data_IF_213678345764
#
_entry.id   IF_213678345764
#
_cell.length_a   1.000
_cell.length_b   1.000
_cell.length_c   1.000
_cell.angle_alpha   90.00
_cell.angle_beta   90.00
_cell.angle_gamma   90.00
#
_symmetry.space_group_name_H-M   'P 1'
#
loop_
_entity.id
_entity.type
_entity.pdbx_description
1 polymer ?
#
# COMPACT_ATOMS: atom_id res chain seq x y z
N UNK A 1 -46.91 11.42 -10.53
CA UNK A 1 -45.95 11.06 -9.86
C UNK A 1 -46.19 10.08 -8.26
N UNK A 2 -47.42 10.27 -7.81
CA UNK A 2 -47.76 9.57 -6.48
C UNK A 2 -47.76 8.08 -6.82
N UNK A 3 -48.67 6.83 -8.49
CA UNK A 3 -48.16 5.69 -8.27
C UNK A 3 -47.11 5.22 -9.13
N UNK A 4 -46.16 6.19 -9.58
CA UNK A 4 -44.86 5.59 -9.77
C UNK A 4 -44.20 5.53 -8.41
N UNK A 5 -44.03 6.10 -7.79
CA UNK A 5 -42.97 5.86 -6.06
C UNK A 5 -44.05 4.87 -5.84
N UNK A 6 -45.25 4.32 -5.34
CA UNK A 6 -45.99 3.37 -5.03
C UNK A 6 -45.33 2.16 -5.36
N UNK A 7 -45.36 2.42 -6.89
CA UNK A 7 -45.31 1.14 -7.31
C UNK A 7 -43.38 0.66 -7.34
N UNK A 8 -42.73 1.51 -7.33
CA UNK A 8 -41.37 1.13 -6.92
C UNK A 8 -41.03 0.95 -5.48
N UNK A 9 -41.53 1.39 -4.28
CA UNK A 9 -41.91 1.44 -3.26
C UNK A 9 -42.29 -0.28 -2.85
N UNK A 10 -43.25 -0.83 -3.46
CA UNK A 10 -44.25 -2.20 -3.56
C UNK A 10 -42.96 -3.28 -4.04
N UNK A 11 -42.02 -3.03 -4.95
CA UNK A 11 -41.21 -3.68 -6.09
C UNK A 11 -39.74 -3.91 -4.73
N UNK A 12 -39.67 -2.95 -3.86
CA UNK A 12 -38.63 -2.56 -2.61
C UNK A 12 -38.91 -3.40 -1.69
N UNK A 13 -40.00 -3.88 -1.31
CA UNK A 13 -40.34 -4.37 -0.06
C UNK A 13 -40.98 -5.90 -0.34
N UNK A 14 -41.43 -5.93 -1.57
CA UNK A 14 -41.71 -7.09 -2.49
C UNK A 14 -41.14 -8.43 -1.60
N UNK A 15 -41.38 -9.84 -1.15
CA UNK A 15 -40.75 -10.63 -1.07
C UNK A 15 -40.50 -11.01 -2.33
N UNK A 16 -39.12 -11.49 -2.82
CA UNK A 16 -38.76 -11.85 -4.00
C UNK A 16 -39.15 -13.75 -4.13
N UNK A 17 -39.32 -13.96 -2.99
CA UNK A 17 -39.92 -15.22 -3.01
C UNK A 17 -41.43 -15.52 -3.43
N UNK A 18 -42.19 -14.51 -2.77
CA UNK A 18 -43.23 -14.60 -3.76
C UNK A 18 -43.82 -14.36 -5.29
N UNK A 19 -42.61 -13.73 -5.61
CA UNK A 19 -42.46 -13.59 -6.87
C UNK A 19 -42.19 -14.50 -7.68
N UNK A 20 -41.93 -15.99 -7.19
CA UNK A 20 -41.47 -17.09 -7.82
C UNK A 20 -43.27 -18.13 -8.50
N UNK A 21 -43.07 -18.76 -8.95
CA UNK A 21 -43.78 -20.08 -9.58
C UNK A 21 -44.18 -20.80 -8.60
N UNK A 22 -45.83 -21.12 -8.02
CA UNK A 22 -45.76 -22.07 -7.21
C UNK A 22 -44.96 -23.65 -6.71
N UNK A 23 -44.54 -23.84 -7.85
CA UNK A 23 -43.90 -25.03 -7.17
C UNK A 23 -42.29 -24.70 -7.14
N UNK A 24 -42.26 -23.86 -7.44
CA UNK A 24 -40.08 -23.67 -7.07
C UNK A 24 -40.37 -22.72 -5.57
N UNK A 25 -41.24 -22.25 -5.43
CA UNK A 25 -42.02 -21.80 -3.93
C UNK A 25 -41.75 -22.82 -2.98
N UNK A 26 -42.30 -23.92 -3.18
CA UNK A 26 -42.54 -24.84 -2.52
C UNK A 26 -40.93 -26.02 -2.11
N UNK A 27 -40.41 -25.90 -3.54
CA UNK A 27 -38.47 -26.30 -3.56
C UNK A 27 -37.83 -25.45 -2.59
N UNK A 28 -38.01 -24.04 -2.46
CA UNK A 28 -37.36 -23.32 -1.88
C UNK A 28 -37.65 -23.27 -0.39
N UNK A 29 -38.87 -23.61 0.17
CA UNK A 29 -38.88 -23.51 1.60
C UNK A 29 -38.48 -24.96 1.82
N UNK A 30 -38.68 -26.19 0.95
CA UNK A 30 -38.34 -27.45 1.56
C UNK A 30 -36.59 -27.23 1.81
N UNK A 31 -35.74 -26.87 0.86
CA UNK A 31 -34.22 -26.44 0.82
C UNK A 31 -34.29 -25.57 1.63
N UNK A 32 -34.84 -24.82 2.19
CA UNK A 32 -34.74 -23.60 3.63
C UNK A 32 -34.69 -24.18 4.90
N UNK A 33 -36.30 -25.14 5.03
CA UNK A 33 -36.31 -26.18 6.21
C UNK A 33 -34.82 -27.29 6.04
N UNK A 34 -34.33 -27.87 5.51
CA UNK A 34 -33.26 -28.86 5.19
C UNK A 34 -32.00 -27.91 5.52
N UNK A 35 -32.11 -26.79 4.88
CA UNK A 35 -30.66 -25.63 5.41
C UNK A 35 -30.81 -25.03 6.95
N UNK A 36 -31.91 -24.60 7.24
CA UNK A 36 -31.55 -24.72 8.83
C UNK A 36 -31.27 -25.81 9.66
N UNK A 37 -31.40 -26.87 9.70
CA UNK A 37 -31.78 -27.60 10.36
C UNK A 37 -30.07 -28.16 10.27
N UNK A 38 -29.19 -27.86 9.34
CA UNK A 38 -28.10 -28.38 9.07
C UNK A 38 -27.60 -26.89 9.27
N UNK A 39 -27.51 -25.69 9.34
CA UNK A 39 -26.80 -25.32 10.15
C UNK A 39 -26.56 -24.83 11.28
N UNK A 40 -25.33 -25.39 11.71
CA UNK A 40 -24.70 -24.79 12.74
C UNK A 40 -25.19 -23.57 13.66
N UNK A 41 -25.60 -24.15 15.10
CA UNK A 41 -26.07 -22.73 15.45
C UNK A 41 -24.92 -22.03 16.16
N UNK A 42 -24.41 -20.88 15.18
CA UNK A 42 -23.34 -20.49 16.23
C UNK A 42 -23.23 -19.08 16.66
N UNK A 43 -23.62 -19.62 17.84
CA UNK A 43 -24.11 -18.75 19.25
C UNK A 43 -22.90 -18.37 20.01
N UNK A 44 -22.09 -17.40 20.14
CA UNK A 44 -20.65 -16.98 21.20
C UNK A 44 -21.17 -15.94 22.13
N UNK A 45 -21.54 -15.70 23.32
CA UNK A 45 -21.49 -14.67 23.78
C UNK A 45 -20.35 -13.79 24.11
N UNK A 46 -19.08 -14.16 23.30
CA UNK A 46 -18.26 -13.63 22.72
C UNK A 46 -18.53 -12.42 21.39
N UNK A 47 -19.40 -12.69 20.80
CA UNK A 47 -19.59 -12.29 19.25
C UNK A 47 -21.18 -11.23 19.78
N UNK A 48 -20.73 -10.22 20.49
CA UNK A 48 -21.54 -9.09 20.49
C UNK A 48 -21.20 -7.91 19.36
N UNK A 49 -22.40 -7.08 19.34
CA UNK A 49 -22.74 -5.89 18.38
C UNK A 49 -21.28 -5.08 19.03
N UNK A 50 -21.49 -5.02 20.34
CA UNK A 50 -20.45 -4.21 20.78
C UNK A 50 -19.26 -4.12 20.24
N UNK A 51 -19.05 -5.33 20.56
CA UNK A 51 -17.36 -5.65 20.17
C UNK A 51 -17.07 -5.69 18.54
N UNK A 52 -18.52 -5.99 17.75
CA UNK A 52 -18.46 -5.88 16.63
C UNK A 52 -17.94 -4.13 15.82
N UNK A 53 -18.74 -3.41 16.64
CA UNK A 53 -18.83 -2.23 16.68
C UNK A 53 -17.49 -1.36 16.60
N UNK A 54 -16.42 -1.83 17.49
CA UNK A 54 -15.52 -1.34 17.95
C UNK A 54 -14.48 -1.98 16.84
N UNK A 55 -14.59 -3.46 16.41
CA UNK A 55 -13.48 -3.42 15.27
C UNK A 55 -13.60 -2.67 14.17
N UNK A 56 -15.17 -2.74 14.14
CA UNK A 56 -15.42 -1.82 12.84
C UNK A 56 -14.90 -0.57 12.78
N UNK A 57 -14.99 0.49 14.03
CA UNK A 57 -14.34 2.06 13.96
C UNK A 57 -12.98 1.62 13.67
N UNK A 58 -12.11 0.20 14.56
CA UNK A 58 -10.52 0.47 14.09
C UNK A 58 -10.11 0.19 12.30
N UNK A 59 -11.22 -0.34 11.54
CA UNK A 59 -11.15 -0.43 10.61
C UNK A 59 -11.57 0.89 9.65
N UNK A 60 -12.52 1.26 10.27
CA UNK A 60 -12.74 2.73 9.68
C UNK A 60 -11.57 3.69 9.48
N UNK A 61 -10.95 3.40 11.12
CA UNK A 61 -9.91 4.14 11.22
C UNK A 61 -8.34 3.57 9.95
N UNK A 62 -7.94 2.85 10.02
CA UNK A 62 -6.70 1.90 9.48
C UNK A 62 -7.00 2.16 8.07
N UNK A 63 -8.33 1.73 7.18
CA UNK A 63 -8.54 1.82 6.27
C UNK A 63 -8.14 2.98 5.12
N UNK A 64 -9.14 4.26 6.12
CA UNK A 64 -8.58 5.66 5.43
C UNK A 64 -6.98 6.23 5.70
N UNK A 65 -6.38 5.93 6.61
CA UNK A 65 -4.75 5.68 7.02
C UNK A 65 -4.24 5.23 6.00
N UNK A 66 -4.02 4.30 5.83
CA UNK A 66 -3.41 3.52 4.23
C UNK A 66 -3.94 3.57 2.79
N UNK A 67 -5.23 4.36 2.67
CA UNK A 67 -6.09 4.92 1.92
C UNK A 67 -5.08 6.69 1.39
N UNK A 68 -4.87 7.09 1.87
CA UNK A 68 -4.50 8.51 2.09
C UNK A 68 -2.49 8.27 1.73
N UNK A 69 -2.13 7.72 3.06
CA UNK A 69 -0.67 7.63 2.41
C UNK A 69 -0.37 6.65 1.06
N UNK A 70 -1.37 6.10 1.13
CA UNK A 70 -1.21 4.63 -0.28
C UNK A 70 -1.57 5.84 -1.43
N UNK A 71 -2.78 6.84 -1.46
CA UNK A 71 -2.74 7.78 -2.54
C UNK A 71 -1.28 8.71 -2.55
N UNK A 72 -0.81 9.28 -1.26
CA UNK A 72 0.81 9.75 -1.80
C UNK A 72 1.45 9.25 -2.49
N UNK A 73 2.00 7.95 -1.92
CA UNK A 73 3.02 7.08 -2.77
C UNK A 73 2.75 7.06 -4.32
N UNK A 74 1.17 7.06 -4.89
CA UNK A 74 1.01 6.80 -5.71
C UNK A 74 1.18 8.20 -6.59
N UNK A 75 0.47 9.13 -5.94
CA UNK A 75 0.73 10.60 -6.74
C UNK A 75 2.05 11.20 -6.71
N UNK A 76 3.23 10.40 -6.14
CA UNK A 76 4.35 10.29 -6.22
C UNK A 76 4.67 9.78 -7.40
N UNK A 77 4.36 8.72 -7.72
CA UNK A 77 4.52 7.55 -8.89
C UNK A 77 4.22 8.40 -9.75
N UNK A 78 3.14 8.80 -10.11
CA UNK A 78 2.19 9.13 -11.10
C UNK A 78 1.52 10.56 -10.81
N UNK A 79 2.56 11.54 -11.10
CA UNK A 79 2.37 12.90 -10.07
C UNK A 79 1.50 13.62 -11.75
N UNK A 80 0.35 13.87 -11.36
CA UNK A 80 -0.98 14.57 -12.44
C UNK A 80 -0.02 16.26 -12.47
N UNK A 81 -0.68 16.68 -13.17
CA UNK A 81 0.37 18.31 -13.42
C UNK A 81 0.05 19.16 -12.32
N UNK A 82 -0.90 18.93 -11.54
CA UNK A 82 -0.81 19.62 -10.49
C UNK A 82 -0.44 19.58 -9.10
N UNK A 83 0.43 18.55 -9.17
CA UNK A 83 1.04 17.45 -7.85
C UNK A 83 2.51 17.78 -7.71
N UNK A 84 2.86 18.57 -7.04
CA UNK A 84 4.37 18.55 -6.88
C UNK A 84 4.58 18.37 -5.55
N UNK A 85 5.72 17.23 -5.54
CA UNK A 85 6.19 16.47 -4.24
C UNK A 85 7.51 17.77 -4.07
N UNK A 86 7.33 17.90 -2.62
CA UNK A 86 8.95 18.33 -1.88
C UNK A 86 10.38 17.71 -1.66
N UNK A 87 11.13 18.07 -2.25
CA UNK A 87 12.87 17.26 -1.97
C UNK A 87 13.27 17.53 -0.29
N UNK A 88 12.20 18.09 0.49
CA UNK A 88 12.17 18.09 2.27
C UNK A 88 10.63 18.70 2.62
N UNK A 89 10.90 17.35 4.38
CA UNK A 89 11.97 17.12 4.78
C UNK A 89 11.91 15.81 3.70
N UNK A 90 13.54 15.21 3.78
CA UNK A 90 14.11 13.86 3.63
C UNK A 90 13.54 13.00 4.22
N UNK A 91 13.05 12.96 5.41
CA UNK A 91 12.17 11.85 5.82
C UNK A 91 10.85 11.72 5.68
N UNK A 92 10.11 12.69 5.09
CA UNK A 92 8.83 12.66 4.63
C UNK A 92 8.17 11.01 4.05
N UNK A 93 8.85 10.56 2.87
CA UNK A 93 8.50 9.65 2.35
C UNK A 93 8.80 8.04 3.07
N UNK A 94 9.73 8.01 3.81
CA UNK A 94 9.72 6.97 4.59
C UNK A 94 8.89 7.06 5.68
N UNK A 95 8.51 8.15 6.52
CA UNK A 95 7.40 7.88 7.19
C UNK A 95 6.11 7.94 6.98
N UNK A 96 5.61 8.65 5.69
CA UNK A 96 4.47 7.77 5.09
C UNK A 96 4.23 6.75 4.77
N UNK A 97 5.52 6.22 4.26
CA UNK A 97 5.51 4.63 3.77
C UNK A 97 5.34 3.95 4.77
N UNK A 98 5.91 4.03 5.92
CA UNK A 98 6.48 3.12 6.87
C UNK A 98 4.92 3.09 7.77
N UNK A 99 3.88 4.57 7.90
CA UNK A 99 2.34 4.71 8.62
C UNK A 99 1.84 3.59 7.50
N UNK A 100 1.94 3.24 5.93
CA UNK A 100 0.58 3.03 5.32
C UNK A 100 1.38 1.52 5.33
N UNK A 101 2.57 0.68 5.38
CA UNK A 101 2.71 -0.51 6.13
C UNK A 101 2.35 -1.06 7.52
N UNK A 102 2.80 -0.47 8.11
CA UNK A 102 2.93 -0.47 10.09
C UNK A 102 1.03 -0.68 9.87
N UNK A 103 -0.08 0.22 9.03
CA UNK A 103 -1.72 0.45 9.22
C UNK A 103 -1.63 -0.67 8.74
N UNK A 104 -1.05 -1.37 7.19
CA UNK A 104 -2.08 -2.51 6.62
C UNK A 104 -1.59 -3.64 7.43
N UNK A 105 -0.33 -4.15 8.14
CA UNK A 105 -0.18 -5.12 8.94
C UNK A 105 -0.93 -5.46 9.85
N UNK A 106 -1.51 -3.78 10.90
CA UNK A 106 -1.89 -4.00 12.04
C UNK A 106 -3.68 -4.06 11.65
N UNK A 107 -3.75 -3.50 9.98
CA UNK A 107 -5.58 -4.13 9.64
C UNK A 107 -5.85 -5.76 9.55
N UNK A 108 -4.50 -6.41 9.72
CA UNK A 108 -5.16 -8.32 9.35
C UNK A 108 -5.69 -8.61 10.80
N UNK A 109 -5.36 -8.75 11.74
CA UNK A 109 -6.02 -9.23 12.91
C UNK A 109 -6.97 -8.81 13.24
N UNK A 110 -6.91 -7.17 13.27
CA UNK A 110 -8.66 -6.55 13.03
C UNK A 110 -9.43 -6.69 12.20
N UNK A 111 -9.18 -7.12 11.08
CA UNK A 111 -10.11 -7.79 9.99
C UNK A 111 -10.65 -8.88 10.07
N UNK A 112 -9.51 -9.71 10.53
CA UNK A 112 -9.82 -11.45 10.64
C UNK A 112 -10.70 -11.13 12.02
N UNK A 113 -10.72 -10.81 13.22
CA UNK A 113 -11.31 -10.80 13.90
C UNK A 113 -12.72 -9.90 13.95
N UNK A 114 -13.32 -9.22 12.85
CA UNK A 114 -14.29 -8.80 12.82
C UNK A 114 -14.90 -9.45 11.63
N UNK A 115 -14.04 -10.19 10.55
CA UNK A 115 -14.72 -11.34 9.88
C UNK A 115 -15.70 -12.33 10.63
N UNK A 116 -14.74 -12.59 11.57
CA UNK A 116 -15.13 -14.01 12.73
C UNK A 116 -16.35 -13.15 13.73
N UNK A 117 -16.43 -12.17 13.78
CA UNK A 117 -17.67 -11.40 14.60
C UNK A 117 -18.85 -11.93 14.00
N UNK A 118 -18.75 -11.26 12.57
CA UNK A 118 -20.12 -11.28 11.29
C UNK A 118 -20.17 -12.69 10.60
N UNK A 119 -19.11 -13.43 11.04
CA UNK A 119 -19.36 -14.93 9.93
C UNK A 119 -20.70 -15.17 10.09
N UNK A 120 -21.24 -15.68 11.34
CA UNK A 120 -23.22 -16.07 11.20
C UNK A 120 -23.69 -15.59 10.55
N UNK A 121 -23.85 -14.47 10.54
CA UNK A 121 -24.54 -13.19 9.52
C UNK A 121 -24.25 -13.40 7.76
N UNK A 122 -23.22 -13.74 7.57
CA UNK A 122 -23.05 -14.23 6.23
C UNK A 122 -24.04 -15.05 5.87
N UNK A 123 -24.24 -16.35 6.59
CA UNK A 123 -25.00 -17.61 6.82
C UNK A 123 -26.21 -17.51 7.10
N UNK A 124 -26.64 -16.22 7.04
CA UNK A 124 -28.01 -15.82 7.80
C UNK A 124 -29.27 -16.74 6.56
N UNK A 125 -30.50 -17.53 6.61
CA UNK A 125 -31.39 -17.86 5.95
C UNK A 125 -33.11 -17.21 6.11
N UNK A 126 -33.44 -16.70 5.24
CA UNK A 126 -33.54 -16.31 3.60
C UNK A 126 -32.36 -15.79 3.40
N UNK A 127 -31.44 -16.14 2.42
CA UNK A 127 -30.59 -15.51 1.85
C UNK A 127 -30.47 -13.97 1.04
N UNK A 128 -32.05 -14.14 0.52
CA UNK A 128 -32.61 -12.61 0.45
C UNK A 128 -34.35 -12.67 0.61
N UNK A 129 -34.01 -11.30 1.67
CA UNK A 129 -35.89 -11.00 2.35
C UNK A 129 -36.53 -10.11 1.44
N UNK A 130 -35.58 -9.38 0.10
CA UNK A 130 -36.08 -8.15 -0.76
C UNK A 130 -35.06 -7.47 -1.26
N UNK A 131 -35.61 -6.77 -2.50
CA UNK A 131 -34.38 -6.09 -3.48
C UNK A 131 -33.18 -5.12 -2.62
N UNK A 132 -33.63 -4.51 -1.63
CA UNK A 132 -32.70 -3.80 -0.68
C UNK A 132 -31.99 -5.01 0.02
N UNK A 133 -32.36 -5.53 0.67
CA UNK A 133 -31.39 -6.53 1.70
C UNK A 133 -30.65 -7.38 0.40
N UNK A 134 -30.93 -7.72 -0.50
CA UNK A 134 -29.87 -8.09 -1.67
C UNK A 134 -28.98 -6.87 -2.03
N UNK A 135 -29.52 -5.69 -2.32
CA UNK A 135 -28.11 -4.66 -2.37
C UNK A 135 -27.34 -4.51 -1.07
N UNK A 136 -27.97 -4.73 -0.09
CA UNK A 136 -27.01 -4.65 1.34
C UNK A 136 -26.12 -5.42 1.25
N UNK A 137 -26.43 -6.81 0.77
CA UNK A 137 -25.16 -7.85 0.99
C UNK A 137 -24.63 -8.10 -0.24
N UNK A 138 -24.84 -7.56 -0.91
CA UNK A 138 -23.95 -7.05 -2.37
C UNK A 138 -22.75 -6.18 -2.19
N UNK A 139 -23.17 -4.97 -1.35
CA UNK A 139 -22.07 -4.74 -0.80
C UNK A 139 -21.48 -5.02 0.03
N UNK A 140 -21.81 -5.06 1.51
CA UNK A 140 -21.15 -5.93 2.03
C UNK A 140 -19.83 -7.04 1.25
N UNK A 141 -20.98 -7.77 0.36
CA UNK A 141 -19.61 -8.81 -0.35
C UNK A 141 -18.63 -7.81 -0.99
N UNK A 142 -19.14 -6.92 -1.90
CA UNK A 142 -17.68 -5.88 -2.25
C UNK A 142 -17.06 -5.60 -1.46
N UNK A 143 -17.70 -5.04 -0.36
CA UNK A 143 -16.43 -4.47 0.84
C UNK A 143 -15.29 -5.67 1.55
N UNK A 144 -16.09 -6.88 1.67
CA UNK A 144 -14.71 -7.84 1.74
C UNK A 144 -13.94 -8.49 1.05
N UNK A 145 -14.72 -8.41 -0.04
CA UNK A 145 -13.29 -8.65 -1.23
C UNK A 145 -12.41 -7.73 -1.77
N UNK A 146 -12.80 -6.58 -1.42
CA UNK A 146 -11.82 -5.30 -1.74
C UNK A 146 -10.98 -5.37 -0.67
N UNK A 147 -11.12 -5.80 0.71
CA UNK A 147 -10.59 -5.35 1.87
C UNK A 147 -9.61 -6.49 1.97
N UNK A 148 -10.09 -7.57 1.39
CA UNK A 148 -9.07 -9.34 1.60
C UNK A 148 -8.11 -9.09 0.53
N UNK A 149 -8.86 -8.28 -0.55
CA UNK A 149 -7.71 -8.18 -1.35
C UNK A 149 -6.53 -7.21 -1.46
N UNK A 150 -7.05 -5.63 -0.69
CA UNK A 150 -5.96 -4.94 -0.81
C UNK A 150 -5.10 -5.95 0.80
N UNK A 151 -5.64 -6.02 2.02
CA UNK A 151 -4.82 -6.54 2.98
C UNK A 151 -3.58 -8.05 1.84
N UNK A 152 -3.87 -9.06 1.37
CA UNK A 152 -3.43 -10.00 0.42
C UNK A 152 -2.60 -9.27 -0.39
N UNK A 153 -2.75 -8.20 -0.90
CA UNK A 153 -2.08 -7.71 -2.42
C UNK A 153 -0.67 -7.03 -1.46
N UNK A 154 -1.36 -6.21 -0.48
CA UNK A 154 -0.33 -5.88 0.15
C UNK A 154 0.69 -6.12 0.76
N UNK A 155 0.61 -7.29 1.40
CA UNK A 155 1.50 -8.75 2.08
C UNK A 155 2.26 -8.74 1.44
N UNK A 156 1.78 -9.76 0.21
CA UNK A 156 2.32 -10.18 -1.10
C UNK A 156 3.62 -9.04 -1.47
N UNK A 157 3.03 -7.93 -1.71
CA UNK A 157 3.84 -6.96 -2.31
C UNK A 157 5.29 -6.81 -0.74
N UNK A 158 5.34 -7.11 0.17
CA UNK A 158 5.81 -6.94 0.98
C UNK A 158 6.78 -7.92 1.32
N UNK A 159 6.57 -9.25 1.30
CA UNK A 159 6.97 -10.30 0.64
C UNK A 159 7.93 -10.73 -0.67
N UNK A 160 7.54 -9.98 -1.24
CA UNK A 160 7.88 -10.03 -3.30
C UNK A 160 7.72 -11.45 -3.27
N UNK A 161 6.42 -11.57 -2.90
CA UNK A 161 5.82 -12.72 -3.59
C UNK A 161 5.03 -12.40 -4.58
N UNK A 162 5.08 -12.24 -5.85
CA UNK A 162 4.70 -11.73 -7.24
C UNK A 162 3.97 -12.73 -7.82
N UNK A 163 4.53 -14.20 -8.15
CA UNK A 163 3.93 -14.93 -9.05
C UNK A 163 2.29 -15.74 -8.76
N UNK A 164 1.93 -14.81 -7.64
CA UNK A 164 0.26 -14.53 -7.24
C UNK A 164 -0.43 -14.01 -7.90
N UNK A 165 0.20 -12.88 -8.14
CA UNK A 165 -0.22 -11.88 -8.83
C UNK A 165 0.32 -11.29 -10.32
N UNK A 166 -0.03 -11.79 -11.71
CA UNK A 166 -0.19 -11.72 -12.87
C UNK A 166 -0.46 -10.10 -13.32
N UNK A 167 -0.58 -9.50 -12.36
CA UNK A 167 -1.07 -7.97 -13.16
C UNK A 167 0.17 -7.41 -12.01
N UNK A 168 0.09 -5.99 -12.48
CA UNK A 168 0.34 -5.04 -11.86
C UNK A 168 0.37 -3.99 -11.00
N UNK A 169 0.92 -4.66 -9.71
CA UNK A 169 0.48 -4.27 -8.15
C UNK A 169 0.29 -3.31 -7.71
N UNK A 170 1.00 -1.95 -8.24
CA UNK A 170 0.81 -1.21 -7.55
C UNK A 170 -0.80 -0.08 -8.49
N UNK A 171 -0.67 -0.74 -9.68
CA UNK A 171 -2.10 0.00 -10.50
C UNK A 171 -3.21 -0.77 -9.98
N UNK A 172 -3.55 -2.08 -9.97
CA UNK A 172 -4.33 -2.61 -9.22
C UNK A 172 -4.96 -2.70 -7.95
N UNK A 173 -4.02 -2.61 -6.98
CA UNK A 173 -4.06 -2.03 -5.56
C UNK A 173 -4.19 -0.86 -5.47
N UNK A 174 -3.81 0.33 -6.25
CA UNK A 174 -4.66 1.63 -6.42
C UNK A 174 -5.76 2.04 -6.61
N UNK A 175 -6.70 1.03 -7.88
CA UNK A 175 -8.31 0.96 -7.77
C UNK A 175 -8.53 0.41 -7.30
N UNK A 176 -8.11 -0.74 -6.57
CA UNK A 176 -8.77 -1.36 -5.42
C UNK A 176 -9.15 -0.38 -4.23
N UNK A 177 -8.09 0.08 -3.79
CA UNK A 177 -8.27 0.78 -2.61
C UNK A 177 -9.34 2.07 -2.77
N UNK A 178 -9.88 2.58 -3.93
CA UNK A 178 -10.88 3.36 -4.37
C UNK A 178 -12.15 2.56 -4.10
N UNK A 179 -12.40 1.52 -4.50
CA UNK A 179 -13.57 0.37 -4.51
C UNK A 179 -13.33 0.00 -2.74
N UNK A 180 -12.38 -0.32 -1.85
CA UNK A 180 -12.48 -0.50 -0.93
C UNK A 180 -13.34 0.80 0.10
N UNK A 181 -12.23 1.40 -0.16
CA UNK A 181 -12.61 3.31 0.34
C UNK A 181 -14.67 3.37 0.10
N UNK A 182 -15.14 3.29 -1.39
CA UNK A 182 -16.10 3.66 -1.45
C UNK A 182 -17.28 2.62 -0.49
N UNK A 183 -16.73 1.62 -1.07
CA UNK A 183 -17.65 0.49 -0.25
C UNK A 183 -18.08 0.42 1.14
N UNK A 184 -16.53 0.51 1.95
CA UNK A 184 -16.34 0.83 3.52
C UNK A 184 -17.22 2.55 3.69
N UNK A 185 -17.26 3.53 3.03
CA UNK A 185 -18.43 4.49 3.06
C UNK A 185 -19.93 4.35 2.90
N UNK A 186 -19.74 3.48 2.07
CA UNK A 186 -21.67 3.03 2.23
C UNK A 186 -22.15 2.39 3.53
N UNK A 187 -20.83 1.02 3.99
CA UNK A 187 -21.20 0.35 5.08
C UNK A 187 -21.28 1.49 5.98
N UNK A 188 -20.54 1.87 6.68
CA UNK A 188 -20.40 2.82 7.51
C UNK A 188 -22.49 3.49 7.56
N UNK A 189 -22.27 4.47 6.28
CA UNK A 189 -23.73 5.47 6.22
C UNK A 189 -24.66 4.51 6.86
N UNK A 190 -24.77 3.13 6.35
CA UNK A 190 -25.80 2.09 6.75
C UNK A 190 -25.74 1.30 7.77
N UNK A 191 -24.82 1.11 8.56
CA UNK A 191 -24.16 0.79 9.92
C UNK A 191 -24.67 1.91 11.18
N UNK A 192 -24.35 2.57 10.88
CA UNK A 192 -23.88 3.80 11.51
C UNK A 192 -25.35 3.95 12.66
N UNK A 193 -26.77 3.58 12.68
CA UNK A 193 -27.58 3.76 13.83
C UNK A 193 -27.21 2.43 14.78
N UNK A 194 -26.93 1.58 13.83
CA UNK A 194 -26.64 0.32 14.37
C UNK A 194 -25.28 0.96 15.85
N UNK A 195 -24.61 1.07 15.01
CA UNK A 195 -23.28 1.35 16.08
C UNK A 195 -23.28 2.57 16.78
N UNK A 196 -24.14 3.39 16.69
CA UNK A 196 -24.56 4.52 18.09
C UNK A 196 -25.38 3.60 19.01
N UNK A 197 -26.19 3.38 18.67
CA UNK A 197 -27.25 2.06 19.49
C UNK A 197 -26.63 1.61 20.57
N UNK A 198 -25.58 0.48 19.91
CA UNK A 198 -24.87 -0.37 20.33
C UNK A 198 -23.82 0.16 21.26
N UNK A 199 -23.39 1.40 21.39
CA UNK A 199 -21.94 2.03 22.24
C UNK A 199 -23.18 2.47 23.02
N UNK A 200 -24.01 3.63 22.92
CA UNK A 200 -24.90 4.14 24.03
C UNK A 200 -25.79 3.25 25.13
N UNK A 201 -25.94 2.16 24.45
CA UNK A 201 -26.41 1.40 25.67
C UNK A 201 -25.36 1.06 26.61
N UNK A 202 -25.67 1.32 27.88
CA UNK A 202 -24.93 1.09 29.25
C UNK A 202 -25.29 -0.76 29.27
N UNK A 203 -24.39 -1.68 29.25
CA UNK A 203 -24.40 -3.06 29.39
C UNK A 203 -25.24 -2.85 30.61
N UNK A 204 -26.35 -3.09 30.57
CA UNK A 204 -27.01 -3.90 31.70
C UNK A 204 -26.57 -5.44 32.31
N UNK A 205 -25.74 -5.12 33.29
CA UNK A 205 -25.04 -6.37 33.80
C UNK A 205 -25.66 -7.80 34.30
N UNK A 206 -25.38 -8.11 33.20
CA UNK A 206 -25.89 -9.69 33.59
C UNK A 206 -24.97 -10.61 33.69
N UNK A 207 -24.18 -10.54 35.06
CA UNK A 207 -23.38 -11.17 35.61
C UNK A 207 -21.89 -10.86 35.45
N UNK A 208 -20.87 -10.13 35.71
CA UNK A 208 -20.16 -9.25 35.28
C UNK A 208 -18.87 -10.30 34.49
N UNK A 209 -19.25 -11.49 34.37
CA UNK A 209 -18.23 -12.53 33.95
C UNK A 209 -18.56 -12.37 32.46
N UNK A 210 -19.15 -11.93 31.91
CA UNK A 210 -19.33 -11.48 30.08
C UNK A 210 -18.55 -10.50 29.74
N UNK A 211 -18.65 -9.09 30.51
CA UNK A 211 -18.07 -8.20 30.18
C UNK A 211 -16.65 -8.32 30.05
N UNK A 212 -16.22 -8.86 31.16
CA UNK A 212 -14.67 -9.23 31.42
C UNK A 212 -13.83 -9.61 30.14
N UNK A 213 -14.51 -10.90 29.81
CA UNK A 213 -14.46 -12.02 28.38
C UNK A 213 -14.62 -11.13 27.10
N UNK A 214 -15.25 -9.74 26.99
CA UNK A 214 -15.38 -9.49 26.04
C UNK A 214 -13.85 -8.13 25.92
N UNK A 215 -13.98 -8.02 27.01
CA UNK A 215 -12.80 -6.98 27.29
C UNK A 215 -11.41 -7.62 27.13
N UNK A 216 -11.76 -8.99 27.23
CA UNK A 216 -10.05 -10.45 26.55
C UNK A 216 -10.42 -10.23 25.41
N UNK A 217 -11.36 -10.13 24.68
CA UNK A 217 -11.21 -10.09 22.87
C UNK A 217 -10.54 -9.06 22.51
N UNK A 218 -11.23 -7.93 22.51
CA UNK A 218 -10.36 -6.38 22.60
C UNK A 218 -9.09 -6.45 22.70
N UNK A 219 -8.81 -6.85 23.86
CA UNK A 219 -7.19 -6.99 24.01
C UNK A 219 -6.33 -7.90 23.81
N UNK A 220 -7.06 -9.39 23.24
CA UNK A 220 -6.44 -10.04 22.58
C UNK A 220 -6.26 -9.66 21.01
N UNK A 221 -6.74 -8.76 20.19
CA UNK A 221 -6.68 -8.15 19.28
C UNK A 221 -6.21 -6.77 19.13
N UNK A 222 -5.74 -6.44 19.95
CA UNK A 222 -4.81 -4.67 20.63
C UNK A 222 -3.38 -5.52 21.11
N UNK A 223 -3.29 -6.31 21.65
CA UNK A 223 -2.13 -7.36 21.60
C UNK A 223 -1.42 -8.27 20.40
N UNK A 224 -2.54 -8.68 19.76
CA UNK A 224 -1.85 -8.98 18.48
C UNK A 224 -1.43 -7.92 17.47
N UNK A 225 -2.35 -7.31 17.38
CA UNK A 225 -2.23 -5.99 16.48
C UNK A 225 -0.53 -5.30 16.97
N UNK A 226 -0.64 -4.75 18.08
CA UNK A 226 1.17 -4.45 18.88
C UNK A 226 1.88 -5.93 18.36
N UNK A 227 1.86 -6.63 18.49
CA UNK A 227 2.75 -7.62 18.35
C UNK A 227 3.32 -7.82 17.10
N UNK A 228 2.14 -8.09 16.03
CA UNK A 228 2.60 -8.18 15.17
C UNK A 228 2.96 -6.86 14.07
N UNK A 229 2.68 -5.81 14.70
CA UNK A 229 3.20 -4.44 13.80
C UNK A 229 4.26 -4.27 14.30
N UNK A 230 5.08 -4.63 15.45
CA UNK A 230 6.13 -4.03 15.97
C UNK A 230 7.21 -5.14 15.85
N UNK A 231 6.62 -6.58 15.26
CA UNK A 231 7.63 -7.02 14.75
C UNK A 231 8.01 -7.36 13.35
N UNK A 232 7.30 -6.31 12.84
CA UNK A 232 7.56 -5.90 11.08
C UNK A 232 7.88 -4.25 10.80
N UNK A 233 7.94 -3.62 12.19
CA UNK A 233 8.08 -2.04 11.55
C UNK A 233 9.68 -1.68 11.57
N UNK A 234 10.49 -2.81 12.45
CA UNK A 234 11.92 -2.80 12.81
C UNK A 234 12.35 -2.11 10.85
N UNK A 235 11.86 -2.78 9.82
CA UNK A 235 12.37 -2.54 8.32
C UNK A 235 12.42 -1.25 8.60
N UNK A 236 11.37 -0.07 8.28
CA UNK A 236 11.14 1.33 7.97
C UNK A 236 12.38 1.73 9.68
N UNK A 237 11.62 1.11 10.62
CA UNK A 237 12.20 2.23 11.71
C UNK A 237 13.84 1.22 12.42
N UNK A 238 14.94 1.93 11.98
CA UNK A 238 16.05 0.95 12.43
C UNK A 238 16.32 0.24 13.64
N UNK A 239 16.02 1.55 14.70
CA UNK A 239 16.13 0.89 16.26
C UNK A 239 15.23 0.23 16.37
N UNK A 240 14.20 -0.17 16.05
CA UNK A 240 13.39 -1.51 16.38
C UNK A 240 13.74 -2.67 15.22
N UNK A 241 14.85 -2.93 14.72
CA UNK A 241 15.17 -3.97 13.13
C UNK A 241 15.67 -5.24 14.11
N UNK A 242 15.95 -5.15 15.42
CA UNK A 242 16.19 -6.48 16.29
C UNK A 242 15.08 -6.90 16.96
N UNK A 243 14.08 -6.48 16.53
CA UNK A 243 12.44 -6.99 16.95
C UNK A 243 11.89 -7.33 15.36
N UNK A 244 12.56 -7.58 14.43
CA UNK A 244 11.95 -8.22 13.21
C UNK A 244 12.09 -9.68 13.19
N UNK A 245 10.67 -10.29 13.74
CA UNK A 245 11.00 -11.40 12.92
C UNK A 245 10.06 -11.80 11.52
N UNK A 246 9.36 -10.94 11.34
CA UNK A 246 8.14 -11.20 9.99
C UNK A 246 8.71 -10.58 9.05
N UNK A 247 9.82 -9.26 9.16
CA UNK A 247 10.54 -8.37 8.16
C UNK A 247 10.81 -9.27 7.05
N UNK A 248 10.38 -9.19 5.46
CA UNK A 248 11.54 -10.00 4.70
C UNK A 248 12.95 -9.08 4.45
N UNK A 249 12.85 -8.11 4.93
CA UNK A 249 14.58 -7.27 4.87
C UNK A 249 15.11 -6.79 6.10
N UNK A 250 16.15 -6.97 6.51
CA UNK A 250 17.05 -6.46 7.34
C UNK A 250 17.72 -5.11 6.97
N UNK A 251 17.29 -3.66 7.32
CA UNK A 251 17.44 -2.58 6.66
C UNK A 251 19.70 -2.40 6.53
N UNK A 252 20.29 -3.66 7.48
CA UNK A 252 21.54 -3.51 6.87
C UNK A 252 21.99 -4.69 6.33
N UNK A 253 21.53 -5.87 5.67
CA UNK A 253 22.19 -6.84 5.11
C UNK A 253 21.93 -6.23 3.60
N UNK A 254 23.01 -6.60 3.05
CA UNK A 254 23.42 -6.63 1.74
C UNK A 254 24.64 -6.05 1.61
N UNK A 255 24.99 -6.10 0.16
CA UNK A 255 26.62 -5.45 -0.38
C UNK A 255 26.62 -3.69 0.37
N UNK A 256 27.52 -3.74 0.67
CA UNK A 256 28.10 -2.18 1.06
C UNK A 256 26.73 -1.78 2.13
N UNK A 257 26.23 -2.55 2.95
CA UNK A 257 25.62 -2.44 4.43
C UNK A 257 24.11 -1.95 3.78
N UNK A 258 23.95 -2.11 2.82
CA UNK A 258 22.35 -1.70 2.17
C UNK A 258 21.63 -2.66 1.59
N UNK A 259 20.19 -3.01 1.71
CA UNK A 259 19.33 -3.83 1.03
C UNK A 259 19.24 -3.82 -0.47
N UNK A 260 19.01 -4.27 -1.18
CA UNK A 260 19.26 -4.26 -2.50
C UNK A 260 17.64 -4.66 -2.46
N UNK A 261 16.73 -3.88 -3.12
CA UNK A 261 15.12 -4.35 -3.54
C UNK A 261 15.24 -5.18 -4.82
N UNK A 262 15.46 -5.12 -5.87
CA UNK A 262 16.73 -5.54 -7.54
C UNK A 262 18.07 -5.92 -7.80
N UNK A 263 17.87 -7.06 -8.21
CA UNK A 263 19.61 -7.76 -7.98
C UNK A 263 19.94 -6.80 -10.11
N UNK A 264 21.04 -6.64 -10.34
CA UNK A 264 21.30 -6.78 -11.69
C UNK A 264 21.12 -8.29 -12.29
N UNK A 265 21.15 -9.04 -11.98
CA UNK A 265 20.41 -10.25 -12.39
C UNK A 265 19.14 -10.27 -12.68
N UNK A 266 18.51 -10.05 -11.81
CA UNK A 266 16.85 -9.69 -12.08
C UNK A 266 16.46 -9.14 -12.71
N UNK A 267 17.36 -7.81 -13.17
CA UNK A 267 17.29 -7.00 -14.50
C UNK A 267 17.58 -6.90 -15.55
N UNK A 268 18.51 -7.86 -15.49
CA UNK A 268 19.43 -8.59 -16.87
C UNK A 268 20.25 -7.47 -17.24
N UNK A 269 21.11 -7.14 -16.08
CA UNK A 269 22.43 -5.88 -16.34
C UNK A 269 23.78 -6.62 -15.96
N UNK A 270 24.09 -6.90 -16.83
CA UNK A 270 26.19 -6.65 -16.79
C UNK A 270 26.69 -5.32 -16.08
N UNK A 271 27.64 -5.75 -15.36
CA UNK A 271 29.33 -4.84 -15.30
C UNK A 271 29.38 -3.88 -15.99
N UNK A 272 29.04 -2.53 -16.34
CA UNK A 272 29.71 -1.73 -16.74
C UNK A 272 31.17 -1.86 -17.30
N UNK A 273 31.50 -2.32 -19.02
CA UNK A 273 33.14 -2.20 -18.85
C UNK A 273 33.59 -0.89 -19.32
N UNK A 274 34.50 -0.20 -19.59
CA UNK A 274 35.45 1.01 -20.06
C UNK A 274 34.48 1.26 -21.51
N UNK A 275 33.92 0.80 -21.91
CA UNK A 275 32.86 1.15 -23.04
C UNK A 275 31.85 2.17 -22.62
N UNK A 276 31.13 2.51 -21.20
CA UNK A 276 30.71 2.73 -20.31
C UNK A 276 30.22 4.31 -20.99
N UNK A 277 29.15 4.85 -21.13
CA UNK A 277 29.01 5.92 -21.58
C UNK A 277 27.43 6.59 -21.01
N UNK A 278 27.78 7.87 -20.32
CA UNK A 278 26.73 8.43 -20.00
C UNK A 278 26.02 9.07 -21.00
N UNK A 279 24.83 9.31 -21.56
CA UNK A 279 24.44 10.35 -22.62
C UNK A 279 23.59 11.73 -21.87
N UNK A 280 23.83 12.58 -21.64
CA UNK A 280 23.01 13.60 -21.41
C UNK A 280 22.72 14.91 -22.36
N UNK A 281 21.34 14.72 -22.65
CA UNK A 281 21.03 15.29 -23.99
C UNK A 281 20.38 16.75 -22.86
N UNK A 282 20.69 17.72 -23.87
CA UNK A 282 20.05 19.13 -22.91
C UNK A 282 20.32 19.89 -24.13
N UNK A 283 20.16 21.41 -24.36
CA UNK A 283 20.46 22.68 -25.12
C UNK A 283 22.18 21.93 -25.24
N UNK A 284 23.18 21.77 -24.87
CA UNK A 284 24.47 21.33 -24.96
C UNK A 284 24.78 19.80 -24.91
N UNK A 285 24.38 18.72 -25.72
CA UNK A 285 24.54 17.67 -25.49
C UNK A 285 25.68 17.46 -25.09
N UNK A 286 26.14 16.22 -24.07
CA UNK A 286 26.98 15.64 -23.79
C UNK A 286 26.95 13.92 -23.42
N UNK A 287 28.40 14.02 -23.92
CA UNK A 287 28.50 12.08 -23.30
C UNK A 287 29.78 11.76 -22.56
N UNK A 288 29.69 11.55 -21.77
CA UNK A 288 30.70 11.39 -20.85
C UNK A 288 31.12 10.40 -20.23
N UNK A 289 32.24 9.67 -20.34
CA UNK A 289 32.99 8.39 -19.90
C UNK A 289 33.20 8.39 -18.26
N UNK A 290 32.92 7.14 -17.59
CA UNK A 290 33.00 6.78 -16.50
C UNK A 290 34.19 7.69 -15.84
N UNK A 291 35.66 7.74 -16.32
CA UNK A 291 36.60 8.44 -15.86
C UNK A 291 36.37 10.08 -15.71
N UNK A 292 35.87 10.92 -16.50
CA UNK A 292 35.22 12.28 -16.94
C UNK A 292 34.10 12.49 -15.44
N UNK A 293 33.33 11.31 -15.46
CA UNK A 293 32.15 11.66 -14.49
C UNK A 293 32.84 11.76 -12.51
N UNK A 294 33.50 10.99 -12.78
CA UNK A 294 34.56 10.83 -11.35
C UNK A 294 35.79 12.09 -10.83
N UNK A 295 35.87 12.59 -12.50
CA UNK A 295 37.12 14.19 -12.25
C UNK A 295 35.69 15.51 -12.21
N UNK A 296 34.37 14.55 -12.15
CA UNK A 296 33.99 16.53 -12.16
C UNK A 296 33.36 16.62 -10.23
N UNK A 297 33.21 17.65 -10.13
CA UNK A 297 32.70 18.07 -8.49
C UNK A 297 31.60 17.19 -7.77
N UNK A 298 32.44 16.45 -6.62
CA UNK A 298 32.01 15.21 -5.96
C UNK A 298 31.48 15.80 -4.94
N UNK A 299 30.45 15.02 -4.18
CA UNK A 299 29.53 15.42 -3.24
C UNK A 299 29.18 14.62 -2.34
N UNK A 300 29.43 14.33 -0.76
CA UNK A 300 29.00 13.03 -0.32
C UNK A 300 27.67 13.82 0.77
N UNK A 301 26.66 12.77 0.09
CA UNK A 301 25.19 13.11 1.55
C UNK A 301 24.73 12.26 2.00
N UNK A 302 24.38 11.59 3.04
CA UNK A 302 23.53 11.22 4.00
C UNK A 302 22.43 10.84 3.76
N UNK A 303 21.53 9.99 3.03
CA UNK A 303 20.13 10.09 2.12
C UNK A 303 19.52 8.50 2.74
N UNK A 304 18.26 8.72 3.34
CA UNK A 304 17.61 7.90 2.67
C UNK A 304 17.19 6.53 1.68
N UNK A 305 16.87 5.80 1.53
CA UNK A 305 16.38 4.83 0.91
C UNK A 305 15.17 4.32 1.07
N UNK A 306 13.96 4.38 0.74
CA UNK A 306 12.74 4.30 1.87
C UNK A 306 11.74 3.37 0.16
N UNK A 307 11.85 1.96 -0.05
CA UNK A 307 11.18 1.67 -0.75
C UNK A 307 9.27 1.32 -0.67
N UNK A 308 8.65 1.20 -1.79
CA UNK A 308 7.06 1.07 -2.00
C UNK A 308 6.90 -0.19 -1.12
N UNK A 309 7.83 -1.05 -0.86
CA UNK A 309 7.50 -2.25 0.18
C UNK A 309 7.58 -2.24 1.74
N UNK A 310 8.22 -1.24 2.04
CA UNK A 310 8.01 -0.47 3.74
C UNK A 310 9.61 -0.31 4.03
N UNK A 311 10.53 -0.90 3.55
CA UNK A 311 11.65 -1.31 4.23
C UNK A 311 12.62 0.39 3.75
N UNK A 312 13.57 0.97 4.63
CA UNK A 312 14.30 1.86 4.97
C UNK A 312 15.76 1.59 5.26
N UNK A 313 16.32 2.16 4.31
CA UNK A 313 17.70 2.42 5.38
C UNK A 313 18.54 3.65 4.84
N UNK A 314 19.53 4.16 5.16
CA UNK A 314 20.02 5.31 5.07
C UNK A 314 21.60 4.92 5.03
N UNK A 315 22.24 5.70 3.70
CA UNK A 315 23.70 5.26 3.00
C UNK A 315 24.24 6.70 2.91
N UNK A 316 25.41 6.49 3.29
CA UNK A 316 26.15 7.76 2.94
C UNK A 316 26.61 7.68 1.30
N UNK A 317 26.20 8.40 0.19
CA UNK A 317 26.58 8.51 -0.94
C UNK A 317 26.94 9.65 -1.45
N UNK A 318 28.00 9.57 -2.26
CA UNK A 318 29.01 10.33 -3.30
C UNK A 318 28.45 9.77 -4.43
N UNK A 319 28.73 11.46 -4.91
CA UNK A 319 28.60 11.44 -6.73
C UNK A 319 28.36 12.87 -7.36
N UNK A 320 28.03 12.94 -8.64
CA UNK A 320 28.25 14.65 -8.99
C UNK A 320 26.29 15.28 -8.47
N UNK A 321 26.38 15.91 -8.06
CA UNK A 321 25.38 17.06 -7.85
C UNK A 321 24.44 16.81 -9.47
N UNK A 322 23.12 16.77 -9.53
CA UNK A 322 22.66 16.34 -10.71
C UNK A 322 22.45 18.07 -11.17
N UNK A 323 22.21 18.95 -10.27
CA UNK A 323 22.32 20.68 -10.90
C UNK A 323 23.22 20.88 -11.78
N UNK A 324 24.48 20.19 -11.42
CA UNK A 324 26.17 20.14 -11.80
C UNK A 324 26.01 19.71 -13.12
N UNK A 325 25.34 18.76 -13.60
CA UNK A 325 25.38 17.97 -14.80
C UNK A 325 24.07 18.96 -15.31
N UNK A 326 23.07 19.18 -14.94
CA UNK A 326 22.12 20.27 -15.97
C UNK A 326 22.99 21.59 -16.18
N UNK A 327 23.31 22.35 -15.01
CA UNK A 327 24.58 23.56 -15.93
C UNK A 327 25.53 23.04 -17.05
N UNK A 328 25.84 21.69 -16.99
CA UNK A 328 27.37 21.29 -17.90
C UNK A 328 26.29 21.35 -19.19
N UNK A 329 25.08 21.04 -19.41
CA UNK A 329 24.20 20.64 -20.53
C UNK A 329 23.25 21.88 -20.91
N UNK A 330 23.70 23.07 -20.16
CA UNK A 330 22.39 24.55 -20.06
C UNK A 330 21.39 24.43 -20.04
N UNK A 331 20.90 23.60 -19.09
CA UNK A 331 19.37 23.08 -19.10
C UNK A 331 19.13 24.61 -18.40
N UNK A 332 17.77 25.11 -18.54
CA UNK A 332 17.19 25.82 -17.64
C UNK A 332 16.46 26.15 -16.45
N UNK A 333 16.61 26.61 -15.47
CA UNK A 333 15.98 26.97 -14.21
C UNK A 333 14.65 26.31 -14.30
N UNK A 334 14.60 25.16 -13.52
CA UNK A 334 12.95 24.36 -13.00
C UNK A 334 13.19 23.71 -14.22
N UNK A 335 13.95 22.76 -15.01
CA UNK A 335 14.07 21.43 -15.78
C UNK A 335 14.28 20.61 -14.69
N UNK A 336 12.88 19.82 -15.13
CA UNK A 336 13.28 17.90 -14.84
C UNK A 336 13.76 17.49 -15.94
N UNK A 337 14.18 16.42 -15.30
CA UNK A 337 15.25 15.40 -15.97
C UNK A 337 14.93 13.91 -16.18
N UNK A 338 14.59 13.07 -17.20
CA UNK A 338 14.07 11.62 -17.59
C UNK A 338 15.36 11.17 -17.16
N UNK A 339 15.39 9.93 -16.50
CA UNK A 339 16.50 9.07 -16.37
C UNK A 339 16.31 7.76 -16.82
N UNK A 340 16.61 7.42 -17.21
CA UNK A 340 16.44 5.85 -17.94
C UNK A 340 18.03 5.23 -17.59
N UNK A 341 17.51 3.89 -17.12
CA UNK A 341 18.33 2.60 -16.79
C UNK A 341 18.76 1.73 -18.54
N UNK A 342 19.73 1.22 -18.00
CA UNK A 342 20.29 0.15 -19.11
C UNK A 342 19.41 -1.60 -18.98
N UNK A 343 18.48 -1.42 -17.85
CA UNK A 343 17.48 -2.29 -17.59
C UNK A 343 16.78 -3.34 -18.47
N UNK A 344 16.74 -3.98 -18.92
CA UNK A 344 15.91 -4.69 -20.27
C UNK A 344 14.47 -4.93 -20.18
N UNK A 345 13.82 -4.70 -19.27
CA UNK A 345 12.36 -4.52 -19.08
C UNK A 345 11.44 -4.20 -17.86
N UNK A 346 10.69 -4.16 -17.86
CA UNK A 346 9.99 -3.01 -16.55
C UNK A 346 9.48 -1.90 -16.87
N UNK A 347 8.58 -1.49 -16.14
CA UNK A 347 7.86 0.06 -15.73
C UNK A 347 8.68 0.99 -14.98
N UNK A 348 9.83 0.79 -14.52
CA UNK A 348 11.01 1.62 -13.94
C UNK A 348 12.25 1.55 -14.44
N UNK A 349 12.19 1.13 -15.62
CA UNK A 349 13.43 1.51 -16.48
C UNK A 349 13.46 2.75 -17.16
N UNK A 350 12.64 3.89 -16.54
CA UNK A 350 12.87 5.12 -16.68
C UNK A 350 12.28 6.27 -15.64
N UNK A 351 12.42 7.22 -15.15
CA UNK A 351 11.84 7.91 -14.06
C UNK A 351 12.22 9.04 -14.41
N UNK A 352 11.29 9.88 -14.14
CA UNK A 352 11.18 11.47 -14.04
C UNK A 352 11.52 12.60 -12.67
N UNK A 353 12.59 12.80 -12.71
CA UNK A 353 13.15 13.46 -11.78
C UNK A 353 12.98 15.29 -11.74
N UNK A 354 11.11 15.37 -10.50
CA UNK A 354 11.22 16.57 -10.55
C UNK A 354 11.70 17.48 -10.91
N UNK A 355 11.53 18.87 -11.02
CA UNK A 355 12.07 20.20 -10.83
C UNK A 355 12.97 20.71 -9.29
N UNK A 356 11.92 19.89 -8.44
CA UNK A 356 12.47 20.74 -7.23
C UNK A 356 13.39 19.48 -7.02
N UNK A 357 13.42 18.43 -6.93
CA UNK A 357 14.84 17.38 -6.68
C UNK A 357 16.03 17.78 -7.78
N UNK A 358 15.73 17.99 -8.88
CA UNK A 358 17.04 18.49 -9.72
C UNK A 358 17.13 20.05 -9.37
N UNK A 359 16.62 20.39 -8.21
CA UNK A 359 17.62 21.69 -8.15
C UNK A 359 18.24 21.94 -6.45
N UNK A 360 17.76 20.34 -5.39
CA UNK A 360 17.78 20.25 -4.48
C UNK A 360 19.50 19.97 -4.50
N UNK A 361 20.29 20.21 -3.92
CA UNK A 361 21.68 20.23 -3.35
C UNK A 361 22.76 19.19 -3.03
N UNK A 362 21.47 17.86 -2.78
CA UNK A 362 21.54 16.48 -2.18
C UNK A 362 21.13 15.77 -3.28
N UNK A 363 20.59 16.16 -4.19
CA UNK A 363 20.27 14.81 -5.43
C UNK A 363 21.80 14.68 -6.37
N UNK A 364 22.08 13.32 -6.11
CA UNK A 364 23.55 13.24 -7.01
C UNK A 364 22.80 12.30 -7.61
N UNK A 365 23.76 12.26 -8.73
CA UNK A 365 23.67 10.90 -9.90
C UNK A 365 25.40 10.05 -8.94
N UNK A 366 24.90 9.79 -8.33
CA UNK A 366 26.00 8.92 -6.99
C UNK A 366 26.81 7.59 -7.93
N UNK A 367 28.04 7.32 -7.35
CA UNK A 367 29.20 6.44 -8.03
C UNK A 367 29.88 5.58 -6.91
N UNK A 368 29.12 6.68 -5.48
CA UNK A 368 30.11 5.34 -4.42
C UNK A 368 29.07 5.32 -3.46
N UNK A 369 28.67 4.28 -2.46
CA UNK A 369 28.16 4.17 -1.08
C UNK A 369 28.92 3.68 -0.13
N UNK A 370 28.93 4.35 0.86
CA UNK A 370 29.28 3.67 1.82
C UNK A 370 30.98 4.10 1.80
N UNK A 371 31.81 4.65 1.31
CA UNK A 371 32.99 4.89 1.20
C UNK A 371 33.63 4.00 -0.16
N UNK A 372 32.78 3.43 -0.46
CA UNK A 372 33.51 2.55 -1.65
C UNK A 372 32.40 2.71 -2.76
N UNK A 373 33.25 1.75 -4.38
CA UNK A 373 32.20 2.48 -5.18
C UNK A 373 31.28 1.20 -5.23
N UNK A 374 29.92 1.77 -6.24
CA UNK A 374 28.74 1.16 -5.98
C UNK A 374 29.14 -0.38 -6.83
N UNK A 375 28.08 -1.31 -5.81
CA UNK A 375 28.13 -2.72 -5.85
C UNK A 375 27.21 -2.65 -7.32
N UNK A 376 27.08 -4.06 -8.01
CA UNK A 376 26.40 -4.00 -9.21
C UNK A 376 25.13 -3.58 -9.12
N UNK A 377 24.89 -4.20 -7.65
CA UNK A 377 23.41 -4.50 -7.38
C UNK A 377 22.39 -3.15 -6.60
N UNK A 378 23.45 -2.82 -6.53
CA UNK A 378 23.12 -0.91 -6.46
C UNK A 378 23.38 0.03 -7.33
N UNK A 379 23.65 -0.53 -8.47
CA UNK A 379 23.58 0.52 -9.46
C UNK A 379 25.14 0.45 -10.38
N UNK A 380 25.58 0.11 -9.76
CA UNK A 380 27.05 0.55 -10.69
C UNK A 380 27.03 0.70 -12.31
N UNK A 381 27.60 1.59 -13.33
CA UNK A 381 28.79 2.34 -12.31
C UNK A 381 27.94 4.01 -11.67
N UNK A 382 26.57 4.22 -12.02
CA UNK A 382 25.84 5.54 -11.54
C UNK A 382 24.66 4.97 -11.35
N UNK A 383 24.28 5.42 -9.93
CA UNK A 383 22.13 5.79 -10.20
C UNK A 383 22.06 6.90 -9.89
N UNK A 384 20.94 7.28 -9.88
CA UNK A 384 19.95 8.39 -9.16
C UNK A 384 20.10 8.34 -7.57
N UNK A 385 20.07 9.23 -6.84
CA UNK A 385 19.52 9.14 -5.27
C UNK A 385 19.43 10.46 -5.23
N UNK A 386 18.44 11.04 -4.82
CA UNK A 386 17.40 12.39 -4.21
C UNK A 386 16.78 11.92 -3.05
N UNK A 387 16.80 12.95 -2.68
CA UNK A 387 16.16 13.19 -1.05
C UNK A 387 14.14 12.91 -1.09
N UNK A 388 13.52 12.57 -0.69
CA UNK A 388 11.70 12.52 -0.26
C UNK A 388 11.39 11.60 -1.52
N UNK A 389 12.23 10.88 -2.48
CA UNK A 389 11.58 10.18 -3.55
C UNK A 389 11.66 8.32 -2.88
N UNK A 390 10.21 7.72 -3.53
CA UNK A 390 10.25 6.21 -3.53
C UNK A 390 11.17 5.78 -4.16
N UNK A 391 11.98 4.71 -3.40
CA UNK A 391 13.32 4.02 -4.02
C UNK A 391 13.11 4.07 -5.20
N UNK A 392 11.85 3.38 -6.20
CA UNK A 392 11.65 2.82 -7.14
C UNK A 392 11.96 4.33 -8.42
N UNK A 393 11.82 5.43 -7.95
CA UNK A 393 12.12 6.64 -9.19
C UNK A 393 14.12 6.91 -8.65
N UNK A 394 14.32 5.96 -7.90
CA UNK A 394 15.82 6.21 -7.34
C UNK A 394 16.70 5.49 -8.76
N UNK A 395 17.12 5.83 -9.82
CA UNK A 395 17.10 5.31 -11.04
C UNK A 395 18.54 4.37 -11.01
N UNK A 396 18.90 2.93 -11.07
CA UNK A 396 20.12 2.22 -11.12
C UNK A 396 20.58 2.16 -12.44
N UNK A 397 21.74 1.72 -12.67
CA UNK A 397 22.36 1.37 -14.04
C UNK A 397 21.91 2.32 -14.74
N UNK A 398 22.36 3.74 -15.10
CA UNK A 398 21.71 4.98 -15.49
C UNK A 398 22.67 4.50 -17.04
N UNK A 399 22.22 5.21 -18.02
CA UNK A 399 22.40 5.11 -19.40
C UNK A 399 22.40 6.58 -20.12
N UNK A 400 21.48 7.15 -19.50
CA UNK A 400 20.88 8.44 -20.76
C UNK A 400 20.33 9.49 -19.66
N UNK A 401 20.23 10.55 -19.54
CA UNK A 401 19.63 11.67 -18.95
C UNK A 401 19.09 12.62 -19.91
N UNK A 402 18.02 13.06 -19.96
CA UNK A 402 16.99 13.97 -21.15
C UNK A 402 16.36 14.98 -20.27
N UNK A 403 16.81 16.01 -20.63
CA UNK A 403 16.48 17.37 -19.91
C UNK A 403 15.18 17.72 -20.28
N UNK A 404 14.19 17.81 -19.49
CA UNK A 404 12.68 18.13 -20.37
C UNK A 404 12.43 19.86 -19.60
N UNK A 405 11.61 19.97 -20.55
CA UNK A 405 10.90 21.91 -20.06
C UNK A 405 10.10 21.46 -18.91
#
# INVERSE_FOLDING_TARGET
MVRRADRLRRLWTADPVALLPRPVRRRAATIGALVRDRLPVFGSSLRSTRVTSWLGIALAVTFPVCFATGLVSHLIQHPPGWFDWPSTPTQLYRVTQGVHVATGIATVPILLAKLWSVYPKLFEWPPVRNLAHLLSRLSVFVLIGAALAQVTTGILNIARWYPPMPFFFTVAHHWLAWIAIGALLVHIAVQLPTVRTALARHPADPGGGHAVRRRGVLSAVGAAVGVVTLVSVGQTVRPLSRLDLLAPRRPDIGPQHLPVNKSAVEAGVSRADDRYRLRIDGPRPRTLTLAELTALPQRTVALPIACVEGWSATGHWTGVPIRHLLALVGAPPGSRLRVSSAQRGGLYRAATLPAAHCRDPRSLLALRLNGAELDLDHGYPCRVIAPNLPGVLQTKWVEHLVVLP
#
